data_IF_121256263443
#
_entry.id   IF_121256263443
#
_cell.length_a   1.000
_cell.length_b   1.000
_cell.length_c   1.000
_cell.angle_alpha   90.00
_cell.angle_beta   90.00
_cell.angle_gamma   90.00
#
_symmetry.space_group_name_H-M   'P 1'
#
loop_
_entity.id
_entity.type
_entity.pdbx_description
1 polymer ?
#
# COMPACT_ATOMS: atom_id res chain seq x y z
N UNK A 1 -30.24 -47.37 -6.96
CA UNK A 1 -29.75 -46.24 -5.91
C UNK A 1 -29.06 -45.22 -7.07
N UNK A 2 -29.87 -44.38 -7.34
CA UNK A 2 -29.07 -43.33 -8.04
C UNK A 2 -29.11 -42.01 -7.49
N UNK A 3 -27.69 -42.56 -6.71
CA UNK A 3 -27.56 -40.70 -6.06
C UNK A 3 -26.55 -39.81 -7.05
N UNK A 4 -28.01 -39.18 -7.49
CA UNK A 4 -27.55 -38.38 -9.01
C UNK A 4 -26.47 -37.56 -8.82
N UNK A 5 -25.16 -37.90 -9.86
CA UNK A 5 -24.95 -36.84 -10.48
C UNK A 5 -24.97 -35.33 -9.75
N UNK A 6 -26.11 -35.20 -9.76
CA UNK A 6 -26.08 -33.45 -9.69
C UNK A 6 -26.21 -33.26 -8.30
N UNK A 7 -26.38 -34.29 -7.51
CA UNK A 7 -26.27 -33.71 -6.09
C UNK A 7 -24.86 -33.98 -5.87
N UNK A 8 -24.03 -34.02 -5.89
CA UNK A 8 -22.76 -34.22 -5.80
C UNK A 8 -21.94 -33.33 -6.75
N UNK A 9 -22.75 -32.41 -7.90
CA UNK A 9 -22.40 -31.34 -8.30
C UNK A 9 -22.32 -30.12 -7.47
N UNK A 10 -23.48 -30.12 -7.23
CA UNK A 10 -24.37 -29.38 -6.14
C UNK A 10 -23.79 -28.93 -5.12
N UNK A 11 -23.17 -29.94 -4.34
CA UNK A 11 -22.29 -30.05 -3.20
C UNK A 11 -21.16 -29.48 -3.24
N UNK A 12 -20.27 -29.53 -4.78
CA UNK A 12 -19.09 -29.46 -5.07
C UNK A 12 -19.08 -27.69 -5.18
N UNK A 13 -19.87 -27.31 -5.80
CA UNK A 13 -20.41 -25.88 -6.12
C UNK A 13 -20.44 -25.17 -4.95
N UNK A 14 -21.51 -26.27 -3.86
CA UNK A 14 -21.55 -24.99 -2.80
C UNK A 14 -20.12 -24.91 -1.91
N UNK A 15 -19.21 -25.86 -2.10
CA UNK A 15 -18.26 -26.36 -1.33
C UNK A 15 -16.97 -25.17 -2.13
N UNK A 16 -17.34 -25.17 -3.44
CA UNK A 16 -16.15 -23.79 -3.92
C UNK A 16 -16.58 -22.26 -3.93
N UNK A 17 -18.07 -21.70 -3.39
CA UNK A 17 -18.71 -20.91 -3.17
C UNK A 17 -18.19 -20.42 -1.93
N UNK A 18 -18.09 -21.31 -0.75
CA UNK A 18 -18.13 -21.32 0.58
C UNK A 18 -16.49 -21.25 0.85
N UNK A 19 -15.78 -21.55 -0.19
CA UNK A 19 -14.23 -21.09 0.46
C UNK A 19 -13.63 -20.26 -0.68
N UNK A 20 -14.38 -19.37 -1.67
CA UNK A 20 -14.17 -17.81 -2.17
C UNK A 20 -14.11 -17.01 -0.85
N UNK A 21 -13.19 -16.42 -0.43
CA UNK A 21 -13.06 -15.56 0.08
C UNK A 21 -13.07 -14.31 -0.22
N UNK A 22 -14.12 -13.46 0.16
CA UNK A 22 -14.28 -11.88 -1.02
C UNK A 22 -12.99 -10.99 -0.48
N UNK A 23 -12.18 -10.95 -1.92
CA UNK A 23 -11.02 -10.23 -1.21
C UNK A 23 -11.30 -8.56 -1.24
N UNK A 24 -11.55 -8.29 -0.21
CA UNK A 24 -11.69 -6.60 -0.03
C UNK A 24 -10.92 -6.31 0.22
N UNK A 25 -10.26 -4.82 -0.74
CA UNK A 25 -9.21 -4.22 -0.28
C UNK A 25 -8.60 -3.50 0.65
N UNK A 26 -7.41 -4.39 1.32
CA UNK A 26 -7.45 -3.43 2.64
C UNK A 26 -6.94 -2.06 3.25
N UNK A 27 -7.19 -1.17 3.89
CA UNK A 27 -6.60 -0.08 4.06
C UNK A 27 -5.43 0.08 5.67
N UNK A 28 -4.38 0.81 5.04
CA UNK A 28 -3.44 0.94 6.40
C UNK A 28 -2.79 2.45 6.42
N UNK A 29 -3.35 2.45 7.36
CA UNK A 29 -2.76 4.13 7.88
C UNK A 29 -1.18 4.01 8.18
N UNK A 30 -0.34 4.54 7.20
CA UNK A 30 1.24 5.08 7.52
C UNK A 30 1.62 5.50 8.59
N UNK A 31 2.86 4.41 9.78
CA UNK A 31 3.54 5.28 10.37
C UNK A 31 2.14 4.95 12.13
N UNK A 32 0.93 3.88 11.27
CA UNK A 32 -0.19 3.99 12.52
C UNK A 32 -0.65 4.71 13.07
N UNK A 33 -0.54 4.85 14.57
CA UNK A 33 -1.47 6.25 14.99
C UNK A 33 -0.44 7.63 15.27
N UNK A 34 1.24 7.72 15.26
CA UNK A 34 1.97 8.37 14.64
C UNK A 34 1.94 8.81 13.46
N UNK A 35 1.24 8.16 12.39
CA UNK A 35 1.08 9.13 11.10
C UNK A 35 2.19 9.35 9.86
N UNK A 36 2.19 9.53 9.14
CA UNK A 36 3.67 9.99 8.47
C UNK A 36 4.65 10.74 8.80
N UNK A 37 5.88 10.55 9.64
CA UNK A 37 6.92 10.85 9.66
C UNK A 37 7.93 10.57 9.70
N UNK A 38 8.79 10.74 10.41
CA UNK A 38 10.47 11.02 11.00
C UNK A 38 10.52 8.94 11.08
N UNK A 39 11.29 8.63 10.64
CA UNK A 39 11.91 6.99 11.18
C UNK A 39 10.66 6.38 10.70
N UNK A 40 10.10 6.40 9.76
CA UNK A 40 8.95 5.21 8.97
C UNK A 40 8.94 4.36 8.35
N UNK A 41 10.65 4.03 8.02
CA UNK A 41 11.19 3.00 7.21
C UNK A 41 10.89 1.54 7.35
N UNK A 42 10.58 1.55 8.69
CA UNK A 42 10.22 -0.07 9.58
C UNK A 42 8.70 -0.22 9.36
N UNK A 43 7.98 0.45 9.21
CA UNK A 43 6.59 0.35 9.26
C UNK A 43 5.97 -0.79 8.65
N UNK A 44 6.76 -0.91 7.40
CA UNK A 44 5.69 -2.06 6.52
C UNK A 44 6.20 -3.35 6.95
N UNK A 45 7.31 -3.58 7.68
CA UNK A 45 7.68 -4.76 8.33
C UNK A 45 6.77 -5.07 8.41
N UNK A 46 6.27 -6.78 8.45
CA UNK A 46 5.69 -7.79 8.92
C UNK A 46 4.43 -8.18 8.21
N UNK A 47 4.17 -6.53 7.39
CA UNK A 47 2.55 -6.59 6.86
C UNK A 47 2.70 -7.36 5.53
N UNK A 48 1.74 -7.74 5.31
CA UNK A 48 1.14 -8.37 4.09
C UNK A 48 0.57 -7.43 2.84
N UNK A 49 1.00 -6.54 2.26
CA UNK A 49 -0.01 -5.98 1.23
C UNK A 49 0.12 -6.64 -0.23
N UNK A 50 -1.49 -6.55 -0.69
CA UNK A 50 -1.71 -7.10 -2.26
C UNK A 50 -2.32 -5.37 -2.88
N UNK A 51 -2.06 -5.92 -4.05
CA UNK A 51 -2.66 -4.94 -5.34
C UNK A 51 -3.49 -4.22 -5.23
N UNK A 52 -4.15 -3.04 -5.04
CA UNK A 52 -5.52 -2.57 -4.87
C UNK A 52 -5.65 -2.10 -3.41
N UNK A 53 -4.94 -2.61 -2.49
CA UNK A 53 -4.61 -2.05 -1.00
C UNK A 53 -4.79 -0.43 -0.80
N UNK A 54 -5.18 0.34 -0.41
CA UNK A 54 -5.08 1.70 -0.08
C UNK A 54 -4.02 1.92 1.06
N UNK A 55 -3.10 2.57 1.32
CA UNK A 55 -2.16 3.20 1.96
C UNK A 55 -2.72 4.74 2.16
N UNK A 56 -3.05 4.59 3.98
CA UNK A 56 -3.49 6.32 4.55
C UNK A 56 -2.15 7.18 4.88
N UNK A 57 -1.74 7.97 4.26
CA UNK A 57 -0.50 8.81 5.23
C UNK A 57 -1.92 10.15 5.96
N UNK A 58 -1.16 9.97 6.62
CA UNK A 58 -2.30 10.91 7.68
C UNK A 58 -0.92 12.29 8.32
N UNK A 59 -0.24 13.28 8.05
CA UNK A 59 0.13 14.45 8.44
C UNK A 59 -0.21 15.93 8.59
N UNK A 60 0.39 16.54 9.19
CA UNK A 60 0.33 17.91 9.38
C UNK A 60 0.21 18.66 7.83
N UNK A 61 -0.64 19.37 6.98
CA UNK A 61 -0.50 19.64 6.08
C UNK A 61 0.58 20.84 6.03
N UNK A 62 1.60 20.84 5.44
CA UNK A 62 2.32 21.43 5.06
C UNK A 62 3.90 21.35 5.74
N UNK A 63 3.73 20.47 6.52
CA UNK A 63 4.90 19.80 7.29
C UNK A 63 5.63 18.26 6.44
N UNK A 64 4.90 17.71 5.63
CA UNK A 64 5.41 16.62 5.32
C UNK A 64 4.58 16.40 3.49
N UNK A 65 5.07 16.00 2.88
CA UNK A 65 4.30 15.60 1.50
C UNK A 65 4.48 14.01 1.14
N UNK A 66 3.65 13.62 0.27
CA UNK A 66 3.73 11.85 -0.14
C UNK A 66 4.24 12.06 -1.77
N UNK A 67 5.04 11.50 -2.12
CA UNK A 67 5.93 11.20 -3.63
C UNK A 67 5.71 9.51 -3.82
N UNK A 68 5.17 9.57 -4.88
CA UNK A 68 5.58 7.82 -5.79
C UNK A 68 6.40 8.13 -6.36
N UNK A 69 7.76 6.94 -6.42
CA UNK A 69 8.69 7.35 -6.98
C UNK A 69 9.07 5.71 -7.31
N UNK A 70 10.29 6.16 -8.54
CA UNK A 70 10.58 4.60 -8.73
C UNK A 70 11.62 4.19 -7.49
N UNK A 71 12.27 3.12 -7.47
CA UNK A 71 13.66 2.74 -6.67
C UNK A 71 14.63 3.58 -6.72
N UNK A 72 15.02 4.09 -8.06
CA UNK A 72 16.28 4.83 -8.03
C UNK A 72 16.04 6.16 -6.92
N UNK A 73 14.96 6.77 -7.67
CA UNK A 73 14.86 8.29 -7.10
C UNK A 73 14.10 7.87 -5.20
N UNK A 74 13.85 6.57 -4.83
CA UNK A 74 13.76 6.76 -3.48
C UNK A 74 14.76 6.34 -3.19
N UNK A 75 16.01 5.10 -3.40
CA UNK A 75 17.40 5.01 -2.99
C UNK A 75 18.08 6.42 -2.87
N UNK A 76 18.14 7.50 -3.89
CA UNK A 76 18.85 8.40 -3.68
C UNK A 76 18.37 10.11 -2.53
N UNK A 77 16.96 9.85 -2.54
CA UNK A 77 16.30 10.64 -2.11
C UNK A 77 16.07 11.92 -3.08
N UNK A 78 16.57 11.59 -4.27
CA UNK A 78 16.37 12.73 -5.22
C UNK A 78 15.25 12.87 -5.81
N UNK A 79 14.39 13.45 -6.51
CA UNK A 79 13.00 13.84 -7.30
C UNK A 79 13.41 14.32 -8.21
N UNK A 80 12.96 14.16 -9.48
CA UNK A 80 13.34 14.85 -10.47
C UNK A 80 12.42 16.53 -10.58
N UNK A 81 12.97 17.12 -11.84
CA UNK A 81 12.07 18.37 -11.88
C UNK A 81 10.44 18.00 -12.22
N UNK A 82 10.16 16.97 -12.80
CA UNK A 82 8.76 16.63 -13.47
C UNK A 82 8.62 15.04 -13.15
N UNK A 83 7.27 14.61 -13.80
CA UNK A 83 6.84 13.80 -13.57
C UNK A 83 6.33 12.44 -12.23
N UNK A 84 7.31 12.94 -10.99
CA UNK A 84 6.52 11.91 -9.74
C UNK A 84 5.15 13.03 -9.41
N UNK A 85 4.32 12.10 -9.17
CA UNK A 85 2.93 12.60 -8.16
C UNK A 85 3.17 12.73 -7.18
N UNK A 86 3.09 13.73 -6.70
CA UNK A 86 3.17 14.42 -5.75
C UNK A 86 1.59 14.98 -5.05
N UNK A 87 1.98 14.55 -3.94
CA UNK A 87 0.34 14.77 -2.79
C UNK A 87 0.62 15.16 -1.40
N UNK A 88 -0.60 16.14 -1.36
CA UNK A 88 -0.21 17.50 -0.18
C UNK A 88 -1.48 17.64 0.94
N UNK A 89 -2.07 16.60 0.99
CA UNK A 89 -3.59 17.07 1.47
C UNK A 89 -3.61 17.24 3.01
N UNK A 90 -2.40 16.28 3.23
CA UNK A 90 -2.01 15.92 5.08
C UNK A 90 -2.45 14.67 5.59
N UNK A 91 -3.75 13.75 4.09
CA UNK A 91 -4.40 13.29 4.51
C UNK A 91 -4.61 12.23 3.07
N UNK A 92 -3.57 11.96 2.35
CA UNK A 92 -3.88 11.55 1.01
C UNK A 92 -4.03 10.11 0.64
N UNK A 93 -4.79 9.41 0.24
CA UNK A 93 -4.88 7.72 -0.12
C UNK A 93 -4.54 7.36 -1.02
N UNK A 94 -3.64 6.38 -1.50
CA UNK A 94 -3.04 5.81 -2.57
C UNK A 94 -2.92 4.51 -2.19
N UNK A 95 -3.50 3.98 -3.43
CA UNK A 95 -4.12 2.62 -3.55
C UNK A 95 -2.32 1.83 -4.07
N UNK A 96 -1.89 0.55 -4.06
CA UNK A 96 -0.78 0.27 -4.46
C UNK A 96 -1.10 -0.86 -5.79
N UNK A 97 -0.21 -0.36 -6.60
CA UNK A 97 -0.24 -0.71 -7.74
C UNK A 97 0.57 -2.44 -7.39
N UNK A 98 0.49 -3.66 -7.84
CA UNK A 98 1.44 -5.19 -8.50
C UNK A 98 2.61 -4.37 -8.19
N UNK A 99 2.81 -5.55 -7.00
CA UNK A 99 4.66 -5.75 -7.04
C UNK A 99 5.32 -4.14 -5.90
N UNK A 100 6.12 -3.47 -6.14
CA UNK A 100 6.88 -2.65 -5.59
C UNK A 100 6.65 -1.58 -5.61
N UNK A 101 6.46 -0.83 -5.43
CA UNK A 101 5.73 0.99 -4.66
C UNK A 101 6.67 1.47 -3.49
N UNK A 102 7.26 2.86 -4.23
CA UNK A 102 8.16 3.50 -3.46
C UNK A 102 7.44 4.89 -2.80
N UNK A 103 7.05 5.31 -1.70
CA UNK A 103 6.91 6.63 -1.04
C UNK A 103 8.11 7.24 -0.86
N UNK A 104 7.98 8.31 -0.71
CA UNK A 104 9.04 9.75 0.30
C UNK A 104 8.24 10.90 0.31
N UNK A 105 8.62 11.13 1.18
CA UNK A 105 8.74 13.28 1.61
C UNK A 105 9.92 13.39 0.82
N UNK A 106 10.09 14.51 -0.61
CA UNK A 106 10.61 15.56 -1.14
C UNK A 106 11.39 16.43 -0.46
N UNK A 107 10.68 17.27 0.87
CA UNK A 107 11.00 18.44 1.51
C UNK A 107 12.64 17.94 1.90
N UNK A 108 13.01 18.94 1.83
CA UNK A 108 15.20 18.88 1.91
C UNK A 108 15.34 18.32 3.33
N UNK A 109 16.08 17.13 3.30
CA UNK A 109 16.71 16.48 4.10
C UNK A 109 15.16 15.25 4.78
N UNK A 110 14.20 15.22 4.38
CA UNK A 110 12.87 14.47 4.83
C UNK A 110 13.16 13.09 5.06
N UNK A 111 13.55 12.78 3.39
CA UNK A 111 13.62 11.19 2.90
C UNK A 111 14.63 10.89 3.63
N UNK A 112 15.80 11.67 3.75
CA UNK A 112 17.05 10.87 4.11
C UNK A 112 17.14 10.93 5.72
N UNK A 113 16.43 11.19 6.16
CA UNK A 113 15.96 11.08 7.84
C UNK A 113 14.83 9.96 7.44
N UNK A 114 14.57 9.68 6.91
CA UNK A 114 13.55 8.28 6.89
C UNK A 114 12.09 7.67 6.80
N UNK A 115 11.46 9.20 6.00
CA UNK A 115 10.76 9.81 6.04
C UNK A 115 10.25 9.12 4.74
N UNK A 116 10.16 7.70 4.23
CA UNK A 116 10.22 6.97 3.31
C UNK A 116 10.03 5.67 3.36
N UNK A 117 9.11 5.32 2.25
CA UNK A 117 8.80 3.42 2.96
C UNK A 117 8.79 3.01 1.25
N UNK A 118 9.15 1.11 1.27
CA UNK A 118 8.88 0.70 0.18
C UNK A 118 8.28 -0.86 0.79
N UNK A 119 7.24 -0.91 -0.35
CA UNK A 119 6.31 -2.18 0.05
C UNK A 119 6.25 -2.91 -1.46
N UNK A 120 6.19 -4.09 -0.82
CA UNK A 120 6.10 -5.01 -2.64
C UNK A 120 4.34 -6.04 -1.95
N UNK A 121 3.82 -5.12 -2.64
CA UNK A 121 2.00 -5.96 -2.94
C UNK A 121 2.00 -7.16 -3.76
N UNK A 122 1.89 -8.13 -3.36
CA UNK A 122 1.34 -9.22 -4.17
C UNK A 122 0.21 -9.26 -4.96
#
# INVERSE_FOLDING_TARGET
>A
MALGRGSVVVLLVCFFVLNSELVHAATYNVGGTVGWTFNTVGWSRGKRFRAGDTLVFNYRQGTHNVVAVTKEVYDKCSTPRRGSKVYRSGKDRVRLAKGQNYFMCNFPGHCGSGVKIAINAA
#
